data_IF_346043047700
#
_entry.id   IF_346043047700
#
_cell.length_a   1.000
_cell.length_b   1.000
_cell.length_c   1.000
_cell.angle_alpha   90.00
_cell.angle_beta   90.00
_cell.angle_gamma   90.00
#
_symmetry.space_group_name_H-M   'P 1'
#
loop_
_entity.id
_entity.type
_entity.pdbx_description
1 polymer ?
#
# COMPACT_ATOMS: atom_id res chain seq x y z
N UNK A 1 9.75 -22.48 -17.20
CA UNK A 1 8.92 -21.53 -16.10
C UNK A 1 8.18 -22.23 -15.06
N UNK A 2 8.05 -21.97 -14.00
CA UNK A 2 6.49 -22.78 -13.59
C UNK A 2 5.41 -22.05 -13.63
N UNK A 3 4.05 -22.72 -14.08
CA UNK A 3 3.02 -21.22 -14.52
C UNK A 3 2.63 -20.74 -13.01
N UNK A 4 2.69 -19.47 -12.29
CA UNK A 4 1.91 -18.88 -11.24
C UNK A 4 0.70 -19.60 -11.51
N UNK A 5 0.49 -20.40 -10.47
CA UNK A 5 -1.24 -20.31 -10.19
C UNK A 5 -2.08 -19.19 -9.95
N UNK A 6 -3.51 -19.54 -9.90
CA UNK A 6 -4.23 -18.38 -10.18
C UNK A 6 -4.41 -18.20 -8.41
N UNK A 7 -4.40 -19.46 -7.87
CA UNK A 7 -4.20 -19.40 -5.88
C UNK A 7 -3.26 -18.95 -5.34
N UNK A 8 -1.72 -18.91 -6.14
CA UNK A 8 -0.98 -17.73 -5.62
C UNK A 8 -0.81 -16.69 -5.01
N UNK A 9 -1.75 -15.85 -6.60
CA UNK A 9 -2.01 -14.77 -6.62
C UNK A 9 -3.43 -14.41 -5.63
N UNK A 10 -4.17 -15.34 -5.31
CA UNK A 10 -5.49 -15.33 -4.90
C UNK A 10 -4.79 -14.87 -2.91
N UNK A 11 -4.16 -15.73 -2.98
CA UNK A 11 -3.43 -16.08 -1.50
C UNK A 11 -2.64 -14.66 -1.14
N UNK A 12 -2.04 -14.35 -2.13
CA UNK A 12 -0.69 -13.02 -1.88
C UNK A 12 -1.77 -11.97 -1.48
N UNK A 13 -2.90 -12.05 -2.11
CA UNK A 13 -3.66 -10.69 -1.94
C UNK A 13 -4.22 -10.72 -0.69
N UNK A 14 -4.82 -11.84 -0.21
CA UNK A 14 -5.16 -12.27 1.05
C UNK A 14 -4.18 -11.47 2.18
N UNK A 15 -2.91 -12.04 2.66
CA UNK A 15 -1.44 -11.84 2.90
C UNK A 15 -1.10 -10.19 2.95
N UNK A 16 -1.75 -9.60 1.70
CA UNK A 16 -1.50 -8.55 1.90
C UNK A 16 -2.54 -7.31 2.48
N UNK A 17 -4.25 -7.87 2.39
CA UNK A 17 -5.21 -7.38 3.30
C UNK A 17 -5.49 -8.07 4.16
N UNK A 18 -4.84 -8.68 4.60
CA UNK A 18 -4.52 -9.19 6.52
C UNK A 18 -3.57 -8.19 7.17
N UNK A 19 -2.43 -7.78 6.34
CA UNK A 19 -1.10 -6.70 6.49
C UNK A 19 -1.80 -5.53 6.57
N UNK A 20 -2.51 -5.08 5.91
CA UNK A 20 -3.26 -3.87 5.55
C UNK A 20 -4.69 -3.88 6.67
N UNK A 21 -5.01 -4.51 6.89
CA UNK A 21 -6.02 -4.80 8.37
C UNK A 21 -5.42 -4.67 9.69
N UNK A 22 -4.34 -5.24 9.72
CA UNK A 22 -3.62 -5.26 11.12
C UNK A 22 -3.02 -3.47 10.97
N UNK A 23 -2.86 -2.88 10.38
CA UNK A 23 -2.25 -1.46 10.21
C UNK A 23 -3.17 -0.58 10.38
N UNK A 24 -4.18 -1.20 10.19
CA UNK A 24 -5.19 -0.10 10.19
C UNK A 24 -5.38 0.70 9.37
N UNK A 25 -4.64 0.26 7.94
CA UNK A 25 -4.87 1.37 6.51
C UNK A 25 -6.11 1.79 6.24
N UNK A 26 -6.44 3.33 6.15
CA UNK A 26 -6.92 3.91 5.74
C UNK A 26 -6.81 4.25 4.15
N UNK A 27 -7.73 3.62 3.38
CA UNK A 27 -7.77 4.05 1.82
C UNK A 27 -8.71 5.51 1.36
N UNK A 28 -7.59 5.89 1.37
CA UNK A 28 -8.15 7.73 0.36
C UNK A 28 -7.87 8.12 -0.78
N UNK A 29 -8.60 8.26 -1.79
CA UNK A 29 -7.59 9.13 -3.06
C UNK A 29 -7.99 10.36 -2.73
N UNK A 30 -6.64 11.00 -3.24
CA UNK A 30 -7.11 12.99 -3.72
C UNK A 30 -6.99 13.08 -5.41
N UNK A 31 -8.09 13.38 -5.61
CA UNK A 31 -8.39 13.46 -6.99
C UNK A 31 -8.29 15.22 -7.64
N UNK A 32 -7.71 15.27 -8.12
CA UNK A 32 -7.60 17.21 -8.99
C UNK A 32 -7.86 17.32 -10.52
N UNK A 33 -8.28 17.69 -10.76
CA UNK A 33 -8.79 18.33 -12.49
C UNK A 33 -8.03 19.28 -12.44
N UNK A 34 -7.31 19.34 -13.56
CA UNK A 34 -6.04 20.57 -13.98
C UNK A 34 -6.46 20.34 -15.44
N UNK A 35 -6.18 22.15 -16.01
CA UNK A 35 -6.66 22.42 -16.61
C UNK A 35 -5.34 22.98 -17.62
N UNK A 36 -4.80 22.65 -18.74
CA UNK A 36 -3.55 22.84 -19.20
C UNK A 36 -3.81 23.51 -20.34
N UNK A 37 -3.59 25.18 -20.52
CA UNK A 37 -3.77 26.02 -21.58
C UNK A 37 -2.54 25.86 -23.08
N UNK A 38 -3.21 26.50 -24.25
CA UNK A 38 -1.82 26.31 -24.93
C UNK A 38 -0.98 26.30 -24.53
N UNK A 39 -0.30 27.77 -23.44
CA UNK A 39 0.93 28.16 -23.27
C UNK A 39 1.56 27.70 -22.43
N UNK A 40 0.77 26.57 -21.53
CA UNK A 40 1.30 25.53 -20.87
C UNK A 40 0.84 25.91 -19.18
N UNK A 41 0.34 26.96 -19.16
CA UNK A 41 -0.52 27.42 -17.52
C UNK A 41 -1.09 26.01 -17.44
N UNK A 42 -1.13 25.98 -15.86
CA UNK A 42 -1.99 24.68 -15.55
C UNK A 42 -2.68 25.24 -14.56
N UNK A 43 -4.04 25.60 -14.29
CA UNK A 43 -4.85 25.46 -13.30
C UNK A 43 -5.38 24.36 -13.04
N UNK A 44 -5.24 24.34 -11.70
CA UNK A 44 -6.12 23.16 -11.07
C UNK A 44 -7.86 23.85 -10.77
N UNK A 45 -8.62 23.46 -11.32
CA UNK A 45 -10.00 23.82 -11.33
C UNK A 45 -10.66 23.19 -10.50
N UNK A 46 -10.73 21.76 -9.85
CA UNK A 46 -11.27 21.11 -8.85
C UNK A 46 -10.41 20.18 -8.77
N UNK A 47 -10.75 19.94 -6.64
CA UNK A 47 -9.77 19.02 -5.97
C UNK A 47 -10.87 18.36 -5.20
N UNK A 48 -10.81 17.20 -4.68
CA UNK A 48 -11.31 16.17 -4.21
C UNK A 48 -10.81 15.25 -3.17
N UNK A 49 -11.37 15.55 -1.75
CA UNK A 49 -10.64 14.20 -1.07
C UNK A 49 -11.42 13.42 -0.66
N UNK A 50 -11.26 12.10 -0.87
CA UNK A 50 -12.38 11.35 -0.31
C UNK A 50 -12.38 9.99 -0.54
N UNK A 51 -12.87 9.01 0.10
CA UNK A 51 -12.24 7.51 0.57
C UNK A 51 -12.51 6.85 -0.79
N UNK A 52 -11.23 5.92 -0.80
CA UNK A 52 -11.18 4.96 -2.29
C UNK A 52 -12.46 4.60 -2.67
N UNK A 53 -13.20 3.41 -1.60
CA UNK A 53 -14.34 2.48 -1.82
C UNK A 53 -15.18 3.55 -2.89
N UNK A 54 -15.33 5.05 -2.06
CA UNK A 54 -16.47 5.91 -2.89
C UNK A 54 -15.66 6.33 -4.27
N UNK A 55 -14.99 6.87 -4.78
CA UNK A 55 -13.58 6.99 -6.01
C UNK A 55 -14.49 5.40 -6.89
N UNK A 56 -14.10 4.43 -6.32
CA UNK A 56 -14.30 3.51 -7.24
C UNK A 56 -15.55 2.94 -7.58
N UNK A 57 -16.49 3.22 -6.85
CA UNK A 57 -18.04 3.06 -6.89
C UNK A 57 -18.77 3.90 -7.89
N UNK A 58 -18.36 5.05 -7.54
CA UNK A 58 -18.44 6.45 -8.36
C UNK A 58 -17.43 6.94 -9.35
N UNK A 59 -16.27 6.36 -9.94
CA UNK A 59 -15.44 6.89 -11.05
C UNK A 59 -16.24 7.41 -11.87
N UNK A 60 -17.49 7.21 -12.31
CA UNK A 60 -17.92 7.92 -13.68
C UNK A 60 -18.57 9.15 -13.25
N UNK A 61 -18.58 10.00 -11.82
CA UNK A 61 -19.10 11.24 -11.66
C UNK A 61 -17.99 11.92 -11.91
N UNK A 62 -16.36 11.45 -11.82
CA UNK A 62 -15.30 12.41 -11.98
C UNK A 62 -14.97 12.32 -13.39
N UNK A 63 -15.21 11.29 -14.06
CA UNK A 63 -14.69 11.12 -15.81
C UNK A 63 -15.75 11.91 -16.53
N UNK A 64 -17.23 11.99 -15.79
CA UNK A 64 -18.31 12.71 -16.55
C UNK A 64 -18.10 13.99 -16.10
N UNK A 65 -17.52 14.71 -14.93
CA UNK A 65 -17.06 16.18 -14.92
C UNK A 65 -15.95 16.93 -15.81
N UNK A 66 -15.23 15.65 -15.94
CA UNK A 66 -13.77 16.19 -16.90
C UNK A 66 -14.13 16.13 -18.26
N UNK A 67 -15.38 15.12 -18.21
CA UNK A 67 -15.58 15.56 -19.72
C UNK A 67 -16.39 16.66 -20.33
N UNK A 68 -17.00 16.51 -19.30
CA UNK A 68 -18.39 18.45 -19.17
C UNK A 68 -17.27 19.30 -19.05
N UNK A 69 -15.98 19.33 -18.68
CA UNK A 69 -15.37 20.58 -18.68
C UNK A 69 -14.01 20.65 -20.32
N UNK A 70 -13.85 19.25 -20.39
CA UNK A 70 -13.60 19.32 -22.06
C UNK A 70 -14.44 19.92 -22.67
N UNK A 71 -16.07 19.48 -23.43
CA UNK A 71 -16.51 20.67 -24.26
C UNK A 71 -16.29 22.29 -23.40
N UNK A 72 -16.52 22.40 -22.31
CA UNK A 72 -16.19 24.04 -22.25
C UNK A 72 -15.08 24.57 -22.66
N UNK A 73 -13.87 23.88 -22.48
CA UNK A 73 -12.70 24.34 -23.17
C UNK A 73 -12.17 23.71 -23.93
N UNK A 74 -12.54 23.29 -25.21
CA UNK A 74 -11.99 22.44 -26.21
C UNK A 74 -11.05 22.26 -26.80
N UNK A 75 -10.88 23.58 -26.56
CA UNK A 75 -8.89 24.15 -26.98
C UNK A 75 -8.06 23.55 -25.87
N UNK A 76 -8.29 23.38 -24.98
CA UNK A 76 -7.61 23.06 -23.54
C UNK A 76 -7.31 21.86 -23.37
N UNK A 77 -6.02 20.92 -22.85
CA UNK A 77 -6.10 19.96 -22.28
C UNK A 77 -6.64 19.63 -21.00
N UNK A 78 -7.68 18.78 -20.23
CA UNK A 78 -7.90 18.71 -19.15
C UNK A 78 -7.51 17.44 -18.52
N UNK A 79 -6.67 17.08 -17.63
CA UNK A 79 -5.94 16.04 -17.12
C UNK A 79 -6.53 15.84 -15.44
N UNK A 80 -6.90 14.72 -14.99
CA UNK A 80 -7.25 14.04 -13.85
C UNK A 80 -6.17 13.50 -13.15
N UNK A 81 -5.48 14.22 -12.19
CA UNK A 81 -4.63 12.98 -11.13
C UNK A 81 -5.26 12.43 -10.04
N UNK A 82 -4.80 11.49 -9.82
CA UNK A 82 -5.25 10.95 -9.05
C UNK A 82 -4.11 10.23 -8.10
N UNK A 83 -3.79 10.48 -6.71
CA UNK A 83 -2.93 10.53 -5.74
C UNK A 83 -3.57 9.47 -4.48
N UNK A 84 -3.09 8.03 -4.50
CA UNK A 84 -3.80 7.50 -3.38
C UNK A 84 -2.76 7.14 -2.02
N UNK A 85 -3.35 7.18 -1.53
CA UNK A 85 -2.48 7.05 0.13
C UNK A 85 -3.75 7.16 1.50
N UNK A 86 -2.31 7.06 2.56
CA UNK A 86 -3.35 6.74 4.28
C UNK A 86 -3.73 8.32 4.72
N UNK A 87 -5.01 8.43 4.72
CA UNK A 87 -5.14 9.66 5.34
C UNK A 87 -4.75 10.07 6.73
N UNK A 88 -4.49 8.84 7.60
CA UNK A 88 -3.68 9.47 8.59
C UNK A 88 -2.22 9.54 8.44
N UNK A 89 -1.55 9.57 7.36
CA UNK A 89 -0.23 10.03 7.32
C UNK A 89 -0.39 11.32 6.16
N UNK A 90 -1.57 11.64 5.81
CA UNK A 90 -1.36 12.61 4.69
C UNK A 90 -1.37 12.39 3.32
N UNK A 91 -1.30 13.12 2.72
CA UNK A 91 -0.32 12.76 0.86
C UNK A 91 0.95 12.98 0.94
N UNK A 92 1.68 12.43 1.38
CA UNK A 92 2.86 12.67 1.91
C UNK A 92 3.60 11.28 0.79
N UNK A 93 4.14 11.17 -0.05
CA UNK A 93 4.91 10.39 -1.24
C UNK A 93 5.64 9.37 -0.18
N UNK A 94 6.24 9.98 0.17
CA UNK A 94 7.91 9.21 1.83
C UNK A 94 7.21 8.92 2.22
N UNK A 95 6.05 8.72 3.34
CA UNK A 95 5.29 8.47 4.43
C UNK A 95 4.30 7.02 3.48
N UNK A 96 3.95 7.12 2.32
CA UNK A 96 3.30 6.42 1.50
C UNK A 96 3.98 5.19 1.11
N UNK A 97 5.35 5.22 0.54
CA UNK A 97 6.16 4.53 0.25
C UNK A 97 6.92 3.63 1.25
N UNK A 98 7.24 4.29 2.42
CA UNK A 98 7.65 3.42 3.99
C UNK A 98 6.32 2.35 4.22
N UNK A 99 5.05 3.04 4.26
CA UNK A 99 3.82 2.53 4.50
C UNK A 99 3.93 1.03 3.79
N UNK A 100 3.90 1.41 2.31
CA UNK A 100 3.88 0.41 1.04
C UNK A 100 4.65 -0.90 1.92
N UNK A 101 6.21 -0.51 2.29
CA UNK A 101 6.87 -1.31 2.72
C UNK A 101 6.99 -2.25 3.25
N UNK A 102 6.20 -1.80 4.47
CA UNK A 102 5.81 -2.25 5.78
C UNK A 102 4.79 -3.35 5.32
N UNK A 103 3.44 -3.08 4.72
CA UNK A 103 3.22 -3.62 4.47
C UNK A 103 3.60 -4.89 4.00
N UNK A 104 3.94 -4.47 2.49
CA UNK A 104 4.65 -5.95 1.86
C UNK A 104 5.92 -6.69 2.57
N UNK A 105 6.22 -6.16 3.56
CA UNK A 105 7.23 -7.16 4.49
C UNK A 105 6.57 -8.14 5.32
N UNK A 106 4.91 -6.92 5.82
CA UNK A 106 4.44 -8.26 6.97
C UNK A 106 3.70 -8.71 6.00
N UNK A 107 3.05 -9.21 4.90
CA UNK A 107 2.68 -9.98 4.01
C UNK A 107 3.36 -11.06 3.56
N UNK A 108 4.81 -11.09 3.41
CA UNK A 108 6.33 -11.80 2.95
C UNK A 108 6.45 -12.99 4.51
N UNK A 109 5.83 -12.21 5.40
CA UNK A 109 6.20 -13.30 7.03
C UNK A 109 4.93 -13.79 7.08
N UNK A 110 4.01 -13.38 6.58
CA UNK A 110 2.58 -14.55 6.82
C UNK A 110 2.81 -15.65 5.31
N UNK A 111 3.01 -15.18 4.21
CA UNK A 111 3.45 -16.31 3.21
C UNK A 111 4.28 -17.11 3.72
N UNK A 112 4.93 -16.85 3.99
CA UNK A 112 6.60 -17.76 4.74
C UNK A 112 6.08 -18.42 5.85
N UNK A 113 5.07 -18.25 6.65
CA UNK A 113 4.35 -19.17 7.74
C UNK A 113 3.68 -20.02 7.31
N UNK A 114 2.98 -19.78 6.48
CA UNK A 114 1.85 -20.34 6.05
C UNK A 114 2.99 -21.07 4.77
N UNK A 115 3.81 -21.04 4.17
CA UNK A 115 4.73 -22.35 3.66
C UNK A 115 5.02 -23.22 4.44
N UNK A 116 5.26 -22.93 5.39
CA UNK A 116 6.09 -23.38 6.59
C UNK A 116 4.90 -24.52 7.21
N UNK A 117 4.25 -24.13 7.51
CA UNK A 117 2.58 -24.48 7.82
C UNK A 117 2.03 -25.50 7.02
N UNK A 118 2.21 -25.62 5.66
CA UNK A 118 1.74 -26.21 4.90
C UNK A 118 3.02 -27.64 4.77
N UNK A 119 4.09 -26.95 4.67
CA UNK A 119 5.51 -28.07 4.58
C UNK A 119 5.12 -29.10 5.35
N UNK A 120 4.48 -28.77 7.16
CA UNK A 120 5.10 -29.41 8.44
C UNK A 120 3.73 -30.30 7.73
N UNK A 121 2.62 -29.79 7.79
CA UNK A 121 1.19 -30.62 7.26
C UNK A 121 1.26 -31.51 6.60
N UNK A 122 1.95 -31.12 5.37
CA UNK A 122 2.07 -32.84 4.17
C UNK A 122 2.94 -33.55 4.64
N UNK A 123 4.13 -33.28 5.59
CA UNK A 123 5.16 -33.99 5.88
C UNK A 123 4.67 -34.79 7.28
N UNK A 124 3.78 -34.54 8.01
CA UNK A 124 3.18 -35.37 9.19
C UNK A 124 2.25 -36.39 8.50
N UNK A 125 1.42 -35.88 7.33
CA UNK A 125 0.46 -37.11 6.92
C UNK A 125 1.12 -38.06 6.17
N UNK A 126 2.29 -37.54 5.36
CA UNK A 126 3.09 -38.03 4.20
C UNK A 126 4.01 -39.17 4.64
N UNK A 127 4.90 -38.33 5.33
CA UNK A 127 6.13 -39.05 6.15
C UNK A 127 6.40 -39.85 7.64
N UNK A 128 6.78 -40.82 7.34
CA UNK A 128 6.68 -41.20 8.98
C UNK A 128 7.88 -40.72 9.77
N UNK A 129 9.04 -40.49 8.84
CA UNK A 129 10.10 -40.12 9.28
C UNK A 129 10.73 -38.68 9.23
N UNK A 130 9.83 -37.51 9.61
CA UNK A 130 9.56 -36.28 9.02
C UNK A 130 9.96 -36.14 10.36
N UNK A 131 10.96 -35.37 10.96
CA UNK A 131 11.43 -34.89 11.75
C UNK A 131 11.15 -33.16 12.00
N UNK A 132 10.71 -32.37 12.98
CA UNK A 132 10.33 -30.82 12.46
C UNK A 132 11.10 -30.18 13.24
N UNK A 133 12.26 -30.85 14.25
CA UNK A 133 13.36 -30.46 14.66
C UNK A 133 14.95 -30.01 14.04
N UNK A 134 14.65 -31.37 13.83
CA UNK A 134 16.42 -31.96 12.89
C UNK A 134 16.26 -31.53 11.51
N UNK A 135 15.40 -31.13 10.58
CA UNK A 135 15.18 -30.57 9.21
C UNK A 135 15.95 -29.62 8.64
N UNK A 136 17.04 -29.58 8.49
CA UNK A 136 17.99 -28.76 7.35
C UNK A 136 17.44 -27.54 6.95
N UNK A 137 16.87 -28.09 5.73
CA UNK A 137 15.77 -27.01 5.07
C UNK A 137 15.01 -26.50 5.60
N UNK A 138 13.96 -26.62 6.82
CA UNK A 138 13.30 -26.33 8.37
C UNK A 138 13.91 -25.17 9.06
N UNK A 139 15.01 -25.30 9.05
CA UNK A 139 15.58 -24.60 9.86
C UNK A 139 16.31 -23.41 9.13
N UNK A 140 16.81 -23.86 8.22
CA UNK A 140 16.90 -22.93 7.08
C UNK A 140 15.69 -21.86 6.88
N UNK A 141 14.56 -22.26 6.60
CA UNK A 141 13.49 -21.22 6.54
C UNK A 141 13.27 -20.76 7.44
N UNK A 142 13.15 -21.71 8.51
CA UNK A 142 13.28 -20.50 9.74
C UNK A 142 13.83 -19.45 10.26
N UNK A 143 15.04 -19.97 10.15
CA UNK A 143 16.08 -18.49 10.37
C UNK A 143 15.86 -17.50 9.55
N UNK A 144 15.41 -17.38 8.13
CA UNK A 144 15.25 -16.65 6.84
C UNK A 144 13.83 -15.87 7.54
N UNK A 145 12.33 -16.52 8.24
CA UNK A 145 11.68 -16.00 8.72
C UNK A 145 11.90 -14.89 9.99
N UNK A 146 12.89 -15.34 10.70
CA UNK A 146 12.94 -14.54 11.79
C UNK A 146 13.90 -13.65 11.29
N UNK A 147 14.62 -13.33 10.45
CA UNK A 147 15.29 -12.23 9.56
C UNK A 147 14.28 -11.49 9.16
N UNK A 148 13.15 -11.71 8.43
CA UNK A 148 12.14 -10.95 8.12
C UNK A 148 11.31 -10.21 9.14
N UNK A 149 11.09 -10.99 10.45
CA UNK A 149 10.14 -10.41 11.17
C UNK A 149 11.43 -9.34 11.92
N UNK A 150 12.67 -9.80 11.56
CA UNK A 150 13.57 -8.25 12.16
C UNK A 150 13.09 -7.62 11.27
N UNK A 151 13.39 -7.64 10.29
CA UNK A 151 13.32 -6.57 9.00
C UNK A 151 11.48 -5.24 9.25
N UNK A 152 11.12 -6.42 9.58
CA UNK A 152 9.06 -5.55 9.59
C UNK A 152 9.88 -5.05 11.04
N UNK A 153 9.88 -5.35 12.05
CA UNK A 153 9.95 -4.38 13.16
C UNK A 153 11.17 -2.84 13.14
N UNK A 154 11.97 -3.24 12.44
CA UNK A 154 12.68 -2.49 11.89
C UNK A 154 12.51 -1.11 10.84
N UNK A 155 11.25 -2.08 10.08
CA UNK A 155 10.49 -1.22 9.14
C UNK A 155 9.22 -0.19 10.20
N UNK A 156 8.91 -1.00 11.08
CA UNK A 156 8.15 -0.33 11.84
C UNK A 156 8.31 0.99 12.53
N UNK A 157 9.23 1.02 12.97
CA UNK A 157 9.82 2.09 14.07
C UNK A 157 10.95 2.66 13.12
N UNK A 158 11.12 2.84 11.99
CA UNK A 158 11.63 3.74 10.52
C UNK A 158 10.55 4.73 10.69
N UNK A 159 9.02 3.79 10.60
CA UNK A 159 8.19 4.49 10.28
C UNK A 159 7.53 5.39 11.36
N UNK A 160 7.52 4.99 12.41
CA UNK A 160 7.00 5.52 13.64
C UNK A 160 8.39 6.81 13.70
N UNK A 161 9.77 6.81 13.79
CA UNK A 161 10.32 7.95 13.37
C UNK A 161 10.06 8.89 12.74
N UNK A 162 9.48 8.56 11.65
CA UNK A 162 9.30 9.59 10.58
C UNK A 162 8.03 10.20 10.49
N UNK A 163 7.27 9.46 11.59
CA UNK A 163 5.52 9.82 11.81
C UNK A 163 5.63 11.20 12.49
N UNK A 164 6.62 11.24 13.79
CA UNK A 164 7.38 11.78 14.83
C UNK A 164 7.50 13.42 14.23
N UNK A 165 8.77 12.95 13.07
CA UNK A 165 9.14 14.03 12.47
C UNK A 165 8.48 15.18 11.99
N UNK A 166 7.34 14.49 10.77
CA UNK A 166 6.19 14.80 10.45
C UNK A 166 5.41 16.05 11.02
N UNK A 167 4.69 15.31 12.27
CA UNK A 167 4.20 16.07 13.50
C UNK A 167 4.43 17.11 14.11
N UNK A 168 5.85 17.14 14.28
CA UNK A 168 6.93 17.99 14.77
C UNK A 168 7.05 19.25 13.99
N UNK A 169 7.32 18.79 12.30
CA UNK A 169 7.29 19.88 11.28
C UNK A 169 5.81 20.59 11.00
N UNK A 170 4.78 19.96 11.19
CA UNK A 170 3.48 20.52 11.30
C UNK A 170 3.20 21.56 11.97
N UNK A 171 3.67 21.45 13.23
CA UNK A 171 3.52 21.99 14.85
C UNK A 171 4.40 23.00 14.40
N UNK A 172 5.21 23.24 13.88
CA UNK A 172 6.44 24.36 13.64
C UNK A 172 6.05 25.36 13.25
N UNK A 173 5.65 24.87 11.83
CA UNK A 173 4.93 25.69 10.65
C UNK A 173 3.32 26.37 10.92
N UNK A 174 2.50 25.48 11.66
CA UNK A 174 1.21 26.29 12.35
C UNK A 174 1.41 27.53 13.56
N UNK A 175 2.98 27.50 14.42
CA UNK A 175 3.58 28.08 15.21
C UNK A 175 4.23 29.16 14.14
N UNK A 176 4.40 29.43 13.38
CA UNK A 176 5.09 30.16 12.24
C UNK A 176 4.44 31.01 11.34
N UNK A 177 3.04 30.72 11.47
CA UNK A 177 1.98 31.15 10.94
C UNK A 177 0.85 32.50 11.80
N UNK A 178 1.57 32.42 12.84
CA UNK A 178 1.17 32.69 13.96
C UNK A 178 1.80 34.26 14.26
#
# INVERSE_FOLDING_TARGET
MAQESIDDFIQMAKDYAKAEKELGVQHWVFVSIERKGEFGDRERIYSYDLPRELYERRKWVIRWRAAKLQCQYPKDSINCYLSYYDNRLGNDLKLTDDLRTLISCKAQVSKQQRLIDEYVAWHRTNDLFFDEENDDGLMKVRKKLAQKVANVKAAEERLKLKIKEYETERKRLDTASR
#
